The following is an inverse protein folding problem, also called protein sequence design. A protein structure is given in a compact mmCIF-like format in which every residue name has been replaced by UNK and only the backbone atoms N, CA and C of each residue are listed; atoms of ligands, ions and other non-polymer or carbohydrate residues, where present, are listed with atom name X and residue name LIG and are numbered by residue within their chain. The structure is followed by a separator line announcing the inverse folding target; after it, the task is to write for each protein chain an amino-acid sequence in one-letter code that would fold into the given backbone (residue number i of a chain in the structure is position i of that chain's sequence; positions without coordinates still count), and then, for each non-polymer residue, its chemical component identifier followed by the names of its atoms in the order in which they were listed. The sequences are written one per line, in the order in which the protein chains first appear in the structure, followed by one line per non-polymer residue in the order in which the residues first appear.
data_IF_314368366296
#
_entry.id   IF_314368366296
#
_cell.length_a   1.000
_cell.length_b   1.000
_cell.length_c   1.000
_cell.angle_alpha   90.00
_cell.angle_beta   90.00
_cell.angle_gamma   90.00
#
_symmetry.space_group_name_H-M   'P 1'
#
loop_
_entity.id
_entity.type
_entity.pdbx_description
1 polymer ?
#
# COMPACT_ATOMS: atom_id res chain seq x y z
N UNK A 1 18.82 -6.75 -7.87
CA UNK A 1 17.63 -6.55 -6.80
C UNK A 1 16.54 -6.95 -6.81
N UNK A 2 15.52 -7.88 -6.01
CA UNK A 2 14.68 -8.64 -5.93
C UNK A 2 13.40 -7.01 -5.74
N UNK A 3 12.35 -7.29 -6.29
CA UNK A 3 11.61 -6.11 -6.10
C UNK A 3 10.82 -5.71 -4.78
N UNK A 4 11.31 -6.90 -3.83
CA UNK A 4 10.57 -6.83 -2.30
C UNK A 4 11.87 -6.33 -1.82
N UNK A 5 13.32 -5.98 -2.36
CA UNK A 5 14.32 -5.18 -1.62
C UNK A 5 14.07 -4.08 -2.18
N UNK A 6 13.77 -3.72 -3.19
CA UNK A 6 13.37 -2.37 -3.62
C UNK A 6 12.51 -1.51 -2.75
N UNK A 7 11.92 -2.41 -2.79
CA UNK A 7 10.25 -1.30 -1.97
C UNK A 7 10.84 -1.41 -0.52
N UNK A 8 11.16 -2.28 0.41
CA UNK A 8 11.67 -2.69 1.46
C UNK A 8 12.65 -0.92 1.84
N UNK A 9 13.44 -0.37 0.80
CA UNK A 9 14.47 0.08 1.00
C UNK A 9 13.96 1.86 0.79
N UNK A 10 12.68 1.97 -0.34
CA UNK A 10 11.58 3.17 -0.66
C UNK A 10 11.01 3.42 0.90
N UNK A 11 10.74 2.50 1.89
CA UNK A 11 9.93 2.18 3.20
C UNK A 11 11.20 3.03 4.03
N UNK A 12 11.83 2.66 3.74
CA UNK A 12 12.81 2.82 5.30
C UNK A 12 13.40 4.57 4.96
N UNK A 13 13.79 4.96 3.24
CA UNK A 13 13.93 6.06 3.19
C UNK A 13 13.09 7.15 3.51
N UNK A 14 12.20 6.65 3.16
CA UNK A 14 10.78 7.56 3.46
C UNK A 14 10.03 7.99 4.75
N UNK A 15 10.66 6.91 5.71
CA UNK A 15 10.03 7.65 7.28
C UNK A 15 8.56 7.04 7.65
N UNK A 16 7.82 5.95 6.86
CA UNK A 16 6.47 5.39 6.73
C UNK A 16 5.69 6.30 5.72
N UNK A 17 6.23 5.94 4.12
CA UNK A 17 5.33 6.70 3.66
C UNK A 17 4.23 6.14 3.11
N UNK A 18 3.01 6.92 3.28
CA UNK A 18 1.68 6.49 3.27
C UNK A 18 1.07 6.31 1.55
N UNK A 19 0.56 5.04 1.45
CA UNK A 19 0.40 4.39 0.11
C UNK A 19 -1.35 5.01 0.16
N UNK A 20 -1.30 5.68 -1.63
CA UNK A 20 -2.98 5.89 -1.61
C UNK A 20 -2.78 4.29 -2.88
N UNK A 21 -4.49 4.28 -2.93
CA UNK A 21 -4.97 2.98 -3.75
C UNK A 21 -4.32 2.90 -5.00
N UNK A 22 -3.87 4.31 -5.45
CA UNK A 22 -3.47 4.32 -7.02
C UNK A 22 -2.03 3.52 -6.88
N UNK A 23 -0.89 4.25 -5.72
CA UNK A 23 0.28 3.41 -5.55
C UNK A 23 -0.05 2.47 -5.15
N UNK A 24 -0.80 1.66 -4.74
CA UNK A 24 -0.82 0.06 -4.56
C UNK A 24 -0.95 -0.58 -5.98
N UNK A 25 -1.96 -0.09 -6.50
CA UNK A 25 -2.17 -0.31 -8.14
C UNK A 25 -1.35 -0.72 -8.58
N UNK A 26 -0.41 0.61 -8.87
CA UNK A 26 0.38 0.59 -9.37
C UNK A 26 1.50 -0.39 -9.16
N UNK A 27 1.92 -0.34 -8.13
CA UNK A 27 2.68 -1.89 -7.21
C UNK A 27 3.02 -2.96 -7.96
N UNK A 28 1.45 -3.31 -7.19
CA UNK A 28 1.10 -4.76 -7.58
C UNK A 28 0.85 -4.79 -9.19
N UNK A 29 0.34 -4.10 -9.67
CA UNK A 29 0.19 -4.15 -11.37
C UNK A 29 -1.22 -5.14 -10.87
N UNK A 30 -2.41 -4.49 -10.26
CA UNK A 30 -3.33 -4.77 -10.22
C UNK A 30 -4.62 -3.59 -10.69
N UNK A 31 -6.00 -4.07 -10.88
CA UNK A 31 -6.86 -2.70 -10.39
C UNK A 31 -7.20 -2.10 -9.28
N UNK A 32 -7.12 -0.74 -9.78
CA UNK A 32 -7.66 0.04 -8.23
C UNK A 32 -8.79 -0.28 -7.69
N UNK A 33 -9.80 -1.47 -8.16
CA UNK A 33 -10.44 -1.47 -7.58
C UNK A 33 -10.25 -3.09 -7.04
N UNK A 34 -9.48 -3.89 -7.52
CA UNK A 34 -8.92 -5.17 -6.48
C UNK A 34 -7.81 -4.35 -5.13
N UNK A 35 -6.96 -3.48 -5.30
CA UNK A 35 -6.27 -2.80 -4.59
C UNK A 35 -7.37 -2.40 -3.34
N UNK A 36 -8.82 -1.74 -3.50
CA UNK A 36 -9.70 -1.45 -2.40
C UNK A 36 -9.96 -2.52 -1.67
N UNK A 37 -10.00 -3.75 -2.48
CA UNK A 37 -10.44 -5.09 -2.12
C UNK A 37 -9.79 -5.52 -1.11
N UNK A 38 -8.29 -5.51 -1.42
CA UNK A 38 -7.05 -6.18 -0.38
C UNK A 38 -7.19 -5.10 0.74
N UNK A 39 -7.18 -3.83 0.38
CA UNK A 39 -7.15 -3.00 1.70
C UNK A 39 -8.57 -2.76 2.67
N UNK A 40 -9.71 -3.65 2.46
CA UNK A 40 -11.01 -3.44 2.60
C UNK A 40 -10.92 -3.49 4.35
N UNK A 41 -10.15 -4.09 4.96
CA UNK A 41 -9.90 -4.24 6.48
C UNK A 41 -8.76 -3.13 6.79
N UNK A 42 -8.02 -2.71 6.38
CA UNK A 42 -6.93 -1.35 6.86
C UNK A 42 -7.68 -0.11 6.92
N UNK A 43 -7.41 0.51 8.38
CA UNK A 43 -8.11 1.78 8.72
C UNK A 43 -7.23 2.49 8.18
N UNK A 44 -7.71 4.04 7.24
CA UNK A 44 -7.16 4.97 6.69
C UNK A 44 -6.97 5.72 7.50
N UNK A 45 -5.66 6.50 7.24
CA UNK A 45 -4.75 7.59 7.94
C UNK A 45 -5.84 8.65 7.80
N UNK A 46 -6.65 9.11 6.65
CA UNK A 46 -6.92 10.46 6.40
C UNK A 46 -8.21 10.04 6.16
N UNK A 47 -9.18 11.28 6.93
CA UNK A 47 -10.66 11.13 6.28
C UNK A 47 -10.91 12.08 5.57
N UNK A 48 -10.98 11.88 4.13
CA UNK A 48 -10.95 12.76 3.01
C UNK A 48 -11.12 12.02 1.14
N UNK A 49 -10.98 12.97 0.56
CA UNK A 49 -11.05 12.54 -0.50
C UNK A 49 -9.89 11.69 -0.99
N UNK A 50 -8.91 11.73 -0.34
CA UNK A 50 -7.72 11.07 -0.60
C UNK A 50 -7.11 10.21 0.77
N UNK A 51 -7.96 8.52 0.93
CA UNK A 51 -7.28 7.91 1.51
C UNK A 51 -6.10 7.37 1.76
N UNK A 52 -5.42 7.32 2.92
CA UNK A 52 -3.82 6.72 2.44
C UNK A 52 -3.80 5.87 3.74
N UNK A 53 -2.98 4.62 3.41
CA UNK A 53 -2.46 3.68 4.21
C UNK A 53 -1.17 3.85 4.76
N UNK A 54 -1.23 3.42 5.46
CA UNK A 54 0.35 2.53 6.09
C UNK A 54 1.29 1.77 5.14
N UNK A 55 2.09 1.63 4.96
CA UNK A 55 2.51 0.50 3.73
C UNK A 55 2.78 -0.57 4.59
N UNK A 56 2.86 -0.88 6.06
CA UNK A 56 3.00 -2.07 6.77
C UNK A 56 1.49 -2.92 6.85
N UNK A 57 0.73 -2.22 6.67
CA UNK A 57 -0.34 -2.62 6.87
C UNK A 57 -1.10 -3.31 5.51
N UNK A 58 -0.35 -2.44 4.65
CA UNK A 58 -1.31 -3.11 3.28
C UNK A 58 0.13 -4.13 2.84
N UNK A 59 1.10 -4.23 2.96
CA UNK A 59 1.77 -4.87 2.93
C UNK A 59 1.50 -6.54 3.52
N UNK A 60 0.77 -6.25 4.98
CA UNK A 60 0.28 -7.44 5.83
C UNK A 60 -1.09 -7.98 4.92
N UNK A 61 -2.06 -7.04 4.53
CA UNK A 61 -3.17 -7.36 3.62
C UNK A 61 -3.27 -8.04 2.25
N UNK A 62 -2.13 -7.53 1.87
CA UNK A 62 -1.46 -8.38 0.40
C UNK A 62 -1.12 -9.69 0.82
N UNK A 63 -0.57 -10.18 1.78
CA UNK A 63 0.17 -11.72 2.06
C UNK A 63 -1.20 -12.22 2.61
N UNK A 64 -2.54 -11.99 3.49
CA UNK A 64 -3.61 -12.61 3.69
C UNK A 64 -4.77 -12.52 2.47
N UNK A 65 -4.89 -12.10 1.30
CA UNK A 65 -5.42 -11.75 0.10
C UNK A 65 -4.69 -12.81 -0.86
#
# INVERSE_FOLDING_TARGET
MKQSTRIAKDMYDKCGALVSITDIAKYFGISANTARRIVAGVPPISQGTGKRYFYEEVAEAVVRY
#
